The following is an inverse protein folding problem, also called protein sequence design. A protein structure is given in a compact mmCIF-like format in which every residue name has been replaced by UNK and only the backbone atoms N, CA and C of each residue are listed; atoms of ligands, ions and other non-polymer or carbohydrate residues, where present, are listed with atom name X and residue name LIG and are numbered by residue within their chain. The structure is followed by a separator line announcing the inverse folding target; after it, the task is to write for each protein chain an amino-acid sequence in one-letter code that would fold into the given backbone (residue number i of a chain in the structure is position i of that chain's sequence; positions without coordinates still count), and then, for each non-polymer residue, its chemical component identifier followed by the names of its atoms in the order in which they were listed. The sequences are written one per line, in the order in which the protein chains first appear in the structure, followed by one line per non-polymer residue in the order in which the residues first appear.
data_IF_383608189320
#
_entry.id   IF_383608189320
#
_cell.length_a   1.000
_cell.length_b   1.000
_cell.length_c   1.000
_cell.angle_alpha   90.00
_cell.angle_beta   90.00
_cell.angle_gamma   90.00
#
_symmetry.space_group_name_H-M   'P 1'
#
loop_
_entity.id
_entity.type
_entity.pdbx_description
1 polymer ?
#
# COMPACT_ATOMS: atom_id res chain seq x y z
N UNK A 1 24.55 -19.58 36.29
CA UNK A 1 24.69 -18.60 35.10
C UNK A 1 23.54 -18.62 33.85
N UNK A 2 23.64 -20.12 33.38
CA UNK A 2 22.98 -20.57 32.50
C UNK A 2 21.22 -19.55 32.75
N UNK A 3 20.63 -20.09 33.79
CA UNK A 3 19.50 -19.56 34.14
C UNK A 3 19.17 -17.95 33.78
N UNK A 4 20.50 -17.13 34.12
CA UNK A 4 20.11 -15.78 34.02
C UNK A 4 20.36 -15.50 32.28
N UNK A 5 20.29 -16.06 31.59
CA UNK A 5 21.12 -15.86 30.11
C UNK A 5 19.73 -16.46 29.75
N UNK A 6 19.39 -17.75 29.95
CA UNK A 6 17.82 -17.91 29.40
C UNK A 6 16.84 -16.51 29.45
N UNK A 7 16.72 -16.02 30.97
CA UNK A 7 15.82 -15.31 30.69
C UNK A 7 15.98 -13.79 30.11
N UNK A 8 17.53 -13.60 29.72
CA UNK A 8 17.32 -12.58 28.81
C UNK A 8 17.58 -12.92 27.43
N UNK A 9 17.41 -14.06 26.88
CA UNK A 9 17.17 -14.31 25.89
C UNK A 9 15.59 -14.43 25.35
N UNK A 10 15.16 -14.86 26.49
CA UNK A 10 13.79 -14.56 25.86
C UNK A 10 12.85 -13.49 26.25
N UNK A 11 13.30 -12.32 27.30
CA UNK A 11 13.02 -10.96 27.06
C UNK A 11 13.21 -10.60 25.44
N UNK A 12 14.52 -10.69 25.39
CA UNK A 12 15.04 -9.75 23.71
C UNK A 12 14.46 -10.68 22.50
N UNK A 13 13.47 -11.97 22.99
CA UNK A 13 13.09 -12.59 21.58
C UNK A 13 11.12 -12.19 22.00
N UNK A 14 10.93 -11.64 23.20
CA UNK A 14 9.88 -10.93 23.13
C UNK A 14 9.21 -9.77 22.41
N UNK A 15 10.64 -9.03 22.55
CA UNK A 15 10.79 -7.52 21.93
C UNK A 15 11.05 -7.74 20.85
N UNK A 16 11.52 -8.52 20.40
CA UNK A 16 11.01 -8.64 18.12
C UNK A 16 9.94 -8.84 17.91
N UNK A 17 9.16 -9.64 18.46
CA UNK A 17 7.72 -10.00 17.70
C UNK A 17 7.07 -8.49 18.28
N UNK A 18 6.95 -7.51 18.97
CA UNK A 18 6.53 -6.22 18.89
C UNK A 18 7.14 -5.36 18.00
N UNK A 19 8.26 -5.72 17.58
CA UNK A 19 8.80 -4.55 16.85
C UNK A 19 8.01 -4.69 15.06
N UNK A 20 7.94 -5.74 14.77
CA UNK A 20 7.08 -5.91 13.18
C UNK A 20 5.56 -4.82 13.05
N UNK A 21 6.38 -4.23 13.08
CA UNK A 21 5.06 -3.00 12.61
C UNK A 21 4.69 -3.10 11.51
N UNK A 22 3.20 -3.16 10.81
CA UNK A 22 2.86 -3.58 9.42
C UNK A 22 3.00 -2.58 8.66
N UNK A 23 4.25 -2.53 7.78
CA UNK A 23 4.91 -1.85 7.10
C UNK A 23 3.94 -0.59 6.02
N UNK A 24 2.98 -0.73 5.91
CA UNK A 24 1.12 0.11 5.38
C UNK A 24 0.54 -0.99 5.03
N UNK A 25 -0.34 -0.94 5.33
CA UNK A 25 -1.62 -1.36 4.47
C UNK A 25 -2.62 -0.32 3.67
N UNK A 26 -2.29 -0.46 3.13
CA UNK A 26 -3.55 0.11 1.89
C UNK A 26 -4.84 -0.31 1.33
N UNK A 27 -5.72 -0.25 1.49
CA UNK A 27 -7.45 -0.62 0.84
C UNK A 27 -7.26 0.06 -0.80
N UNK A 28 -7.05 -0.60 -1.56
CA UNK A 28 -7.58 0.15 -2.61
C UNK A 28 -9.47 -0.14 -3.13
N UNK A 29 -9.86 0.78 -1.87
CA UNK A 29 -11.42 1.16 -1.77
C UNK A 29 -12.20 1.52 -2.77
N UNK A 30 -11.89 2.08 -4.26
CA UNK A 30 -11.95 2.06 -5.44
C UNK A 30 -12.68 1.27 -6.32
N UNK A 31 -11.54 0.19 -6.28
CA UNK A 31 -12.06 -1.40 -6.84
C UNK A 31 -13.46 -1.74 -6.53
N UNK A 32 -13.90 -2.21 -6.98
CA UNK A 32 -15.34 -2.63 -7.46
C UNK A 32 -15.11 -4.01 -7.93
N UNK A 33 -14.31 -3.91 -8.96
CA UNK A 33 -14.73 -5.56 -10.00
C UNK A 33 -13.06 -6.32 -9.27
N UNK A 34 -13.72 -7.72 -9.68
CA UNK A 34 -13.22 -8.77 -9.20
C UNK A 34 -12.11 -8.91 -10.38
N UNK A 35 -11.26 -7.95 -10.83
CA UNK A 35 -9.85 -8.33 -11.61
C UNK A 35 -8.57 -8.57 -10.64
N UNK A 36 -7.62 -9.10 -11.01
CA UNK A 36 -6.55 -8.96 -10.11
C UNK A 36 -5.54 -7.47 -10.58
N UNK A 37 -4.79 -6.89 -9.69
CA UNK A 37 -4.29 -6.18 -9.91
C UNK A 37 -3.02 -6.31 -10.53
N UNK A 38 -2.25 -5.35 -11.45
CA UNK A 38 -1.42 -5.65 -12.40
C UNK A 38 -0.19 -5.14 -11.85
N UNK A 39 -0.27 -3.52 -11.55
CA UNK A 39 0.78 -2.94 -11.86
C UNK A 39 -0.12 -1.99 -10.25
N UNK A 40 1.37 -0.86 -9.88
CA UNK A 40 1.54 -0.45 -8.63
C UNK A 40 2.87 0.61 -8.83
N UNK A 41 2.29 2.17 -9.27
CA UNK A 41 2.90 3.19 -8.91
C UNK A 41 3.03 4.05 -8.28
N UNK A 42 4.05 4.00 -7.61
CA UNK A 42 3.94 5.22 -6.45
C UNK A 42 5.06 6.38 -7.14
N UNK A 43 4.15 7.67 -7.19
CA UNK A 43 5.13 8.76 -7.50
C UNK A 43 5.10 9.26 -6.49
N UNK A 44 6.57 10.51 -6.22
CA UNK A 44 6.58 11.09 -5.03
C UNK A 44 7.07 12.81 -5.35
N UNK A 45 6.21 13.50 -5.01
CA UNK A 45 6.81 14.83 -5.03
C UNK A 45 7.68 15.28 -4.16
N UNK A 46 8.84 15.78 -4.78
CA UNK A 46 10.10 16.12 -4.40
C UNK A 46 9.84 17.34 -3.47
N UNK A 47 9.18 18.54 -3.99
CA UNK A 47 8.28 19.79 -3.59
C UNK A 47 7.96 19.76 -2.21
N UNK A 48 6.36 18.96 -2.21
CA UNK A 48 6.05 19.04 -1.08
C UNK A 48 5.89 17.76 0.02
N UNK A 49 6.03 16.80 -0.82
CA UNK A 49 6.37 15.34 -0.07
C UNK A 49 4.82 14.53 -0.02
N UNK A 50 4.30 15.33 -1.18
CA UNK A 50 2.94 14.41 -1.82
C UNK A 50 2.95 13.04 -2.29
N UNK A 51 2.02 11.99 -1.87
CA UNK A 51 2.82 10.78 -2.03
C UNK A 51 1.33 10.31 -3.96
N UNK A 52 1.47 10.28 -5.03
CA UNK A 52 0.14 9.86 -5.73
C UNK A 52 0.54 8.20 -6.01
N UNK A 53 -0.35 7.24 -5.41
CA UNK A 53 -0.17 6.21 -6.11
C UNK A 53 -1.00 5.69 -6.87
N UNK A 54 -1.00 5.09 -8.08
CA UNK A 54 -1.89 4.79 -9.35
C UNK A 54 -1.97 3.59 -9.12
N UNK A 55 -2.97 2.45 -8.86
CA UNK A 55 -2.92 1.04 -8.76
C UNK A 55 -3.75 0.50 -10.19
N UNK A 56 -3.32 -0.10 -11.02
CA UNK A 56 -3.64 -0.62 -12.31
C UNK A 56 -4.21 -2.04 -12.18
N UNK A 57 -5.30 -2.09 -12.89
CA UNK A 57 -5.88 -4.05 -13.14
C UNK A 57 -6.27 -3.96 -14.29
N UNK A 58 -6.70 -5.17 -15.36
CA UNK A 58 -7.47 -5.33 -16.43
C UNK A 58 -8.23 -4.81 -17.15
N UNK A 59 -8.75 -3.13 -16.31
CA UNK A 59 -10.47 -2.65 -16.83
C UNK A 59 -10.08 -1.26 -15.99
N UNK A 60 -9.34 -0.94 -15.51
CA UNK A 60 -9.03 0.35 -14.54
C UNK A 60 -7.86 0.24 -13.72
N UNK A 61 -7.66 2.25 -13.75
CA UNK A 61 -6.57 2.56 -13.03
C UNK A 61 -7.28 3.53 -12.18
N UNK A 62 -6.93 3.05 -10.47
CA UNK A 62 -7.11 3.90 -9.45
C UNK A 62 -5.89 4.66 -8.82
N UNK A 63 -6.23 6.34 -9.38
CA UNK A 63 -5.56 7.06 -8.42
C UNK A 63 -5.70 7.44 -6.58
N UNK A 64 -4.79 7.43 -6.31
CA UNK A 64 -5.01 7.86 -5.14
C UNK A 64 -3.52 9.25 -4.30
N UNK A 65 -4.06 10.35 -4.07
CA UNK A 65 -2.99 11.38 -3.48
C UNK A 65 -3.08 11.61 -2.03
N UNK A 66 -1.58 10.84 -1.52
CA UNK A 66 -1.82 11.46 0.27
C UNK A 66 -1.02 12.61 0.39
N UNK A 67 -0.77 13.04 1.25
CA UNK A 67 -0.60 14.42 1.46
C UNK A 67 1.07 13.45 2.14
N UNK A 68 1.86 14.54 2.56
CA UNK A 68 3.20 14.33 3.66
C UNK A 68 2.73 13.20 4.70
N UNK A 69 1.70 13.52 5.35
CA UNK A 69 1.44 12.31 7.12
C UNK A 69 1.00 11.30 6.05
N UNK A 70 0.75 10.92 4.95
CA UNK A 70 -0.16 9.83 4.07
C UNK A 70 -1.47 9.71 4.32
N UNK A 71 -2.11 10.92 4.62
CA UNK A 71 -3.56 11.00 4.77
C UNK A 71 -3.92 11.53 3.16
N UNK A 72 -4.98 10.46 3.21
CA UNK A 72 -5.65 10.87 1.65
C UNK A 72 -6.35 12.06 1.53
N UNK A 73 -5.79 13.00 0.36
CA UNK A 73 -6.42 14.13 -0.15
C UNK A 73 -6.99 14.18 -1.24
N UNK A 74 -6.81 12.97 -2.11
CA UNK A 74 -7.73 12.98 -2.99
C UNK A 74 -7.83 11.63 -4.00
N UNK A 75 -8.90 11.51 -4.84
CA UNK A 75 -8.81 9.81 -5.62
C UNK A 75 -9.33 10.02 -7.05
N UNK A 76 -9.30 9.18 -7.63
CA UNK A 76 -9.84 9.32 -8.95
C UNK A 76 -9.53 7.57 -9.38
N UNK A 77 -10.66 7.53 -10.40
CA UNK A 77 -10.51 6.23 -11.25
C UNK A 77 -11.12 6.41 -12.71
N UNK A 78 -10.34 5.48 -13.41
CA UNK A 78 -10.83 5.46 -14.95
C UNK A 78 -11.60 5.09 -14.96
N UNK A 79 -12.58 5.58 -16.23
CA UNK A 79 -13.46 5.13 -16.60
C UNK A 79 -12.94 3.89 -17.55
N UNK A 80 -14.33 3.00 -16.92
CA UNK A 80 -13.98 1.13 -17.78
C UNK A 80 -13.49 1.58 -19.01
N UNK A 81 -11.82 0.91 -19.62
CA UNK A 81 -11.52 0.52 -21.14
C UNK A 81 -12.82 -0.01 -21.50
N UNK A 82 -13.23 0.62 -22.81
CA UNK A 82 -13.96 0.17 -23.47
C UNK A 82 -12.89 -0.72 -24.74
N UNK A 83 -13.55 -1.62 -24.82
CA UNK A 83 -13.12 -2.64 -25.92
C UNK A 83 -13.13 -2.48 -27.44
N UNK A 84 -12.72 -1.50 -27.94
CA UNK A 84 -13.20 -1.64 -29.02
C UNK A 84 -13.27 -3.15 -29.63
N UNK A 85 -14.26 -2.94 -29.89
CA UNK A 85 -14.94 -3.96 -30.46
C UNK A 85 -14.25 -3.98 -32.06
N UNK A 86 -13.14 -5.04 -32.49
CA UNK A 86 -12.87 -5.00 -33.89
C UNK A 86 -13.80 -6.00 -34.17
N UNK A 87 -14.44 -5.59 -34.99
CA UNK A 87 -15.16 -6.47 -36.22
C UNK A 87 -14.53 -6.78 -37.11
#
# INVERSE_FOLDING_TARGET
MLKKISVVLAFTLSSLTLAQEKIVEFENFLKTNGTFIKDVFPIINHKNHDISIFIADAKKVYGYKLNNNFKLIGNLSSEKKEESIKR
#
